data_IF_067746614919
#
_entry.id   IF_067746614919
#
_cell.length_a   1.000
_cell.length_b   1.000
_cell.length_c   1.000
_cell.angle_alpha   90.00
_cell.angle_beta   90.00
_cell.angle_gamma   90.00
#
_symmetry.space_group_name_H-M   'P 1'
#
loop_
_entity.id
_entity.type
_entity.pdbx_description
1 polymer ?
#
# COMPACT_ATOMS: atom_id res chain seq x y z
N UNK A 1 -6.00 26.24 4.11
CA UNK A 1 -5.45 24.94 4.32
C UNK A 1 -5.58 23.88 3.51
N UNK A 2 -4.83 23.62 3.65
CA UNK A 2 -4.15 21.99 2.69
C UNK A 2 -4.58 20.89 3.27
N UNK A 3 -5.16 19.87 2.94
CA UNK A 3 -5.07 18.69 3.57
C UNK A 3 -4.05 17.76 2.85
N UNK A 4 -3.29 17.30 4.23
CA UNK A 4 -2.05 16.01 3.68
C UNK A 4 -2.62 14.73 3.23
N UNK A 5 -1.92 13.89 2.08
CA UNK A 5 -2.60 12.98 2.32
C UNK A 5 -0.86 11.88 2.01
N UNK A 6 -0.42 11.89 3.31
CA UNK A 6 0.70 10.87 2.59
C UNK A 6 1.00 9.58 2.52
N UNK A 7 -0.25 8.76 2.32
CA UNK A 7 -0.51 7.33 1.72
C UNK A 7 -0.59 7.66 0.93
N UNK A 8 -1.57 8.74 -0.22
CA UNK A 8 -1.28 9.05 -1.37
C UNK A 8 -0.47 9.54 -2.44
N UNK A 9 0.38 10.32 -1.74
CA UNK A 9 2.00 10.56 -1.73
C UNK A 9 2.67 9.20 -2.41
N UNK A 10 2.62 8.38 -1.14
CA UNK A 10 3.37 7.18 -1.07
C UNK A 10 3.05 6.35 -2.58
N UNK A 11 1.92 6.30 -2.81
CA UNK A 11 0.99 5.58 -3.88
C UNK A 11 1.52 6.16 -5.10
N UNK A 12 1.31 7.15 -5.06
CA UNK A 12 1.80 8.12 -6.48
C UNK A 12 3.55 7.71 -6.68
N UNK A 13 4.05 7.92 -5.90
CA UNK A 13 5.67 7.55 -5.98
C UNK A 13 6.02 6.43 -6.20
N UNK A 14 5.34 4.94 -6.04
CA UNK A 14 5.33 3.88 -6.56
C UNK A 14 4.87 3.85 -7.74
N UNK A 15 3.66 4.46 -7.83
CA UNK A 15 3.08 4.62 -9.58
C UNK A 15 4.24 5.31 -10.84
N UNK A 16 4.68 6.73 -10.24
CA UNK A 16 5.42 6.77 -11.01
C UNK A 16 6.61 6.35 -11.37
N UNK A 17 7.22 5.71 -9.99
CA UNK A 17 8.49 4.74 -10.41
C UNK A 17 7.90 3.70 -11.37
N UNK A 18 7.32 2.95 -10.65
CA UNK A 18 6.68 1.87 -11.72
C UNK A 18 6.65 1.89 -12.92
N UNK A 19 6.04 3.28 -13.58
CA UNK A 19 5.65 3.77 -14.83
C UNK A 19 6.85 3.61 -15.66
N UNK A 20 7.47 4.04 -14.80
CA UNK A 20 9.10 4.67 -15.43
C UNK A 20 10.23 3.52 -15.16
N UNK A 21 10.05 2.52 -14.91
CA UNK A 21 10.70 1.09 -14.79
C UNK A 21 12.02 1.61 -13.54
N UNK A 22 11.88 2.97 -12.69
CA UNK A 22 12.88 2.57 -11.73
C UNK A 22 12.95 1.64 -10.43
N UNK A 23 14.54 1.32 -10.32
CA UNK A 23 14.54 0.14 -9.61
C UNK A 23 14.18 0.39 -7.82
N UNK A 24 14.59 1.64 -7.41
CA UNK A 24 14.48 1.62 -5.75
C UNK A 24 13.90 3.35 -6.25
N UNK A 25 13.19 3.36 -5.23
CA UNK A 25 12.40 4.72 -4.37
C UNK A 25 13.29 4.87 -2.63
N UNK A 26 13.15 6.26 -2.35
CA UNK A 26 13.14 6.28 -1.20
C UNK A 26 12.02 7.22 -0.93
N UNK A 27 11.62 7.59 0.30
CA UNK A 27 11.40 8.62 0.76
C UNK A 27 10.60 8.74 2.51
N UNK A 28 10.51 9.77 3.20
CA UNK A 28 10.14 10.28 4.81
C UNK A 28 9.27 8.88 4.95
N UNK A 29 9.46 8.15 5.94
CA UNK A 29 8.96 7.12 6.63
C UNK A 29 7.80 7.07 7.92
N UNK A 30 6.74 6.24 8.07
CA UNK A 30 5.85 6.49 8.43
C UNK A 30 5.57 4.97 9.46
N UNK A 31 4.86 4.51 10.58
CA UNK A 31 4.01 3.68 10.88
C UNK A 31 3.62 3.15 9.70
N UNK A 32 2.32 3.81 8.66
CA UNK A 32 1.67 3.46 7.76
C UNK A 32 2.15 2.86 7.17
N UNK A 33 2.82 3.64 6.03
CA UNK A 33 3.91 3.70 5.16
C UNK A 33 4.96 2.34 5.33
N UNK A 34 5.44 1.91 6.26
CA UNK A 34 6.02 0.92 6.67
C UNK A 34 5.01 -0.43 6.58
N UNK A 35 4.01 -0.48 7.16
CA UNK A 35 3.01 -1.65 6.99
C UNK A 35 2.48 -1.68 5.62
N UNK A 36 2.03 -0.72 5.06
CA UNK A 36 1.71 -0.82 3.51
C UNK A 36 3.16 -1.27 2.72
N UNK A 37 4.30 -1.22 3.14
CA UNK A 37 5.30 -1.65 2.19
C UNK A 37 5.87 -3.22 2.55
N UNK A 38 5.14 -3.71 4.02
CA UNK A 38 5.10 -4.82 4.42
C UNK A 38 4.20 -5.59 3.64
N UNK A 39 2.74 -4.88 3.60
CA UNK A 39 2.15 -5.62 2.64
C UNK A 39 2.53 -6.43 1.57
N UNK A 40 3.02 -4.73 1.06
CA UNK A 40 3.20 -4.80 -0.49
C UNK A 40 4.22 -6.16 -0.92
N UNK A 41 5.09 -6.28 -0.03
CA UNK A 41 6.53 -7.14 -0.08
C UNK A 41 5.66 -8.37 0.01
N UNK A 42 4.92 -8.87 0.47
CA UNK A 42 4.28 -10.01 1.65
C UNK A 42 3.58 -10.92 0.48
N UNK A 43 2.88 -9.95 -0.33
CA UNK A 43 2.09 -10.39 -1.42
C UNK A 43 2.15 -10.05 -2.48
N UNK A 44 4.09 -10.01 -2.88
CA UNK A 44 4.50 -10.09 -4.10
C UNK A 44 4.92 -9.12 -5.04
N UNK A 45 3.60 -7.97 -4.61
CA UNK A 45 3.95 -6.67 -5.35
C UNK A 45 5.24 -5.74 -5.67
N UNK A 46 6.28 -5.90 -4.53
CA UNK A 46 7.39 -5.00 -4.45
C UNK A 46 8.56 -6.51 -4.02
N UNK A 47 10.19 -6.02 -4.25
CA UNK A 47 10.40 -7.05 -4.31
C UNK A 47 10.97 -6.75 -2.96
N UNK A 48 11.13 -5.73 -1.99
CA UNK A 48 12.00 -5.69 -0.66
C UNK A 48 11.38 -4.02 -0.06
N UNK A 49 11.92 -3.97 1.12
CA UNK A 49 11.79 -2.54 1.73
C UNK A 49 12.91 -2.65 3.37
N UNK A 50 13.29 -1.55 3.34
CA UNK A 50 13.93 -1.00 4.14
C UNK A 50 13.83 -0.04 5.14
N UNK A 51 13.80 0.44 6.73
CA UNK A 51 13.67 1.37 6.95
C UNK A 51 14.76 2.26 7.66
N UNK A 52 15.54 2.90 6.98
CA UNK A 52 16.91 3.70 7.48
C UNK A 52 16.05 4.60 8.58
N UNK A 53 17.34 4.97 9.57
CA UNK A 53 17.12 5.50 10.76
C UNK A 53 17.98 7.01 10.46
N UNK A 54 17.07 7.67 9.90
CA UNK A 54 17.87 9.06 9.43
C UNK A 54 17.25 10.44 10.18
N UNK A 55 18.00 10.83 10.45
CA UNK A 55 17.71 12.57 10.58
C UNK A 55 16.78 13.16 9.97
N UNK A 56 15.48 14.55 10.00
CA UNK A 56 15.01 14.26 11.36
C UNK A 56 14.21 12.99 11.92
N UNK A 57 13.73 12.15 10.58
CA UNK A 57 12.87 11.06 10.83
C UNK A 57 13.69 10.10 9.97
N UNK A 58 12.91 8.68 10.18
CA UNK A 58 13.45 7.59 9.24
C UNK A 58 13.28 7.62 7.85
N UNK A 59 14.12 7.00 6.98
CA UNK A 59 13.56 7.07 5.58
C UNK A 59 13.30 5.56 5.20
N UNK A 60 11.97 5.41 4.43
CA UNK A 60 11.51 4.13 3.67
C UNK A 60 12.44 4.20 2.34
N UNK A 61 13.24 2.97 2.41
CA UNK A 61 13.44 2.56 0.86
C UNK A 61 12.68 1.23 0.45
N UNK A 62 12.29 1.51 -0.72
CA UNK A 62 11.83 0.37 -1.16
C UNK A 62 12.57 -0.43 -2.92
N UNK A 63 12.39 -1.43 -2.87
CA UNK A 63 12.89 -2.11 -4.29
C UNK A 63 11.80 -2.47 -5.36
N UNK A 64 11.83 -1.60 -6.01
CA UNK A 64 10.15 -2.47 -6.62
C UNK A 64 10.75 -3.38 -7.66
N UNK A 65 9.79 -4.53 -7.69
CA UNK A 65 9.82 -5.76 -8.81
C UNK A 65 9.16 -6.01 -10.25
N UNK A 66 10.14 -6.36 -10.60
CA UNK A 66 9.81 -6.74 -12.17
C UNK A 66 10.34 -7.89 -12.76
N UNK A 67 9.71 -8.64 -13.61
CA UNK A 67 9.95 -10.26 -14.24
C UNK A 67 11.28 -9.91 -15.10
N UNK A 68 12.28 -10.40 -15.68
CA UNK A 68 13.38 -11.01 -16.75
C UNK A 68 13.16 -10.32 -17.49
N UNK A 69 11.65 -9.73 -18.21
CA UNK A 69 11.50 -9.26 -19.52
C UNK A 69 10.77 -7.61 -18.52
N UNK A 70 11.11 -7.31 -17.90
CA UNK A 70 10.51 -5.96 -16.74
C UNK A 70 9.28 -5.65 -17.05
N UNK A 71 8.56 -6.59 -16.90
CA UNK A 71 7.08 -6.32 -16.71
C UNK A 71 6.70 -6.07 -15.51
N UNK A 72 5.98 -5.24 -15.31
CA UNK A 72 5.17 -4.43 -13.58
C UNK A 72 4.95 -5.62 -12.67
N UNK A 73 5.44 -6.30 -11.90
CA UNK A 73 4.64 -6.95 -10.92
C UNK A 73 3.33 -6.26 -10.07
N UNK A 74 3.60 -4.68 -9.88
CA UNK A 74 2.16 -4.11 -9.50
C UNK A 74 1.58 -3.07 -10.92
N UNK A 75 0.76 -3.94 -11.02
CA UNK A 75 -0.28 -3.04 -12.43
C UNK A 75 -0.72 -1.75 -12.57
N UNK A 76 -1.36 -1.78 -11.05
CA UNK A 76 -1.94 -0.16 -10.41
C UNK A 76 -2.16 -0.22 -9.46
N UNK A 77 -2.56 0.94 -8.95
CA UNK A 77 -2.66 1.47 -7.02
C UNK A 77 -4.20 2.04 -7.10
N UNK A 78 -5.01 2.02 -5.99
CA UNK A 78 -6.03 3.64 -6.05
C UNK A 78 -6.56 3.66 -4.86
N UNK A 79 -5.73 5.16 -4.50
CA UNK A 79 -6.41 5.79 -3.21
C UNK A 79 -7.98 5.74 -3.15
N UNK A 80 -8.38 5.06 -1.64
CA UNK A 80 -9.72 4.81 -1.39
C UNK A 80 -10.59 5.94 -0.76
N UNK A 81 -10.26 5.52 0.90
CA UNK A 81 -10.34 6.50 2.02
C UNK A 81 -9.53 7.04 1.66
N UNK A 82 -9.96 8.78 2.21
CA UNK A 82 -8.73 9.89 1.57
C UNK A 82 -9.21 10.91 2.59
N UNK A 83 -8.54 12.08 3.60
CA UNK A 83 -8.99 12.88 4.15
C UNK A 83 -10.27 13.56 4.51
N UNK A 84 -10.32 13.67 3.06
CA UNK A 84 -11.51 14.39 3.04
C UNK A 84 -13.37 13.18 2.75
N UNK A 85 -13.13 12.38 2.89
CA UNK A 85 -13.87 11.52 2.60
C UNK A 85 -13.40 10.24 3.24
N UNK A 86 -13.56 10.19 4.34
CA UNK A 86 -13.41 8.58 4.75
C UNK A 86 -14.27 7.01 4.01
N UNK A 87 -13.52 6.03 3.49
CA UNK A 87 -14.26 4.92 3.03
C UNK A 87 -13.96 3.90 3.90
N UNK A 88 -15.07 2.86 4.81
CA UNK A 88 -15.06 2.32 5.79
C UNK A 88 -15.61 0.74 5.27
N UNK A 89 -15.71 -0.33 5.43
CA UNK A 89 -16.16 -1.59 5.26
C UNK A 89 -16.70 -2.26 6.57
N UNK A 90 -17.29 -2.77 6.72
CA UNK A 90 -18.26 -3.61 7.88
C UNK A 90 -17.37 -5.26 7.48
N UNK A 91 -17.14 -6.34 8.24
CA UNK A 91 -16.47 -7.37 8.15
C UNK A 91 -17.13 -8.32 7.12
N UNK A 92 -18.22 -8.31 6.66
CA UNK A 92 -19.02 -9.13 5.60
C UNK A 92 -19.54 -7.82 4.50
N UNK A 93 -18.60 -6.95 4.55
CA UNK A 93 -18.98 -6.04 2.98
C UNK A 93 -17.40 -5.75 2.55
N UNK A 94 -16.24 -6.22 3.29
CA UNK A 94 -14.78 -6.20 2.65
C UNK A 94 -14.74 -6.37 1.31
N UNK A 95 -14.35 -5.32 0.20
CA UNK A 95 -14.18 -5.43 -0.97
C UNK A 95 -13.04 -6.82 -1.67
N UNK A 96 -13.49 -6.63 -3.09
CA UNK A 96 -12.23 -7.31 -3.24
C UNK A 96 -12.14 -6.73 -4.51
N UNK A 97 -11.05 -6.77 -4.58
CA UNK A 97 -10.42 -6.37 -6.71
C UNK A 97 -9.82 -7.07 -7.09
N UNK A 98 -10.54 -6.79 -8.57
CA UNK A 98 -10.62 -8.08 -9.58
C UNK A 98 -10.75 -9.25 -9.30
N UNK A 99 -12.34 -9.53 -8.51
CA UNK A 99 -12.10 -10.67 -8.56
C UNK A 99 -11.48 -11.52 -7.62
N UNK A 100 -10.55 -10.51 -6.72
CA UNK A 100 -9.39 -11.63 -5.54
C UNK A 100 -8.34 -11.29 -6.66
N UNK A 101 -7.95 -10.88 -7.92
CA UNK A 101 -6.53 -11.28 -7.90
C UNK A 101 -5.77 -9.97 -7.54
N UNK A 102 -6.75 -8.42 -7.36
CA UNK A 102 -5.56 -7.90 -6.31
C UNK A 102 -6.08 -7.65 -4.92
N UNK A 103 -5.90 -6.90 -4.31
CA UNK A 103 -5.65 -6.61 -3.00
C UNK A 103 -6.36 -5.32 -2.43
N UNK A 104 -6.99 -5.29 -1.54
CA UNK A 104 -7.23 -4.32 -0.64
C UNK A 104 -6.67 -3.92 0.77
N UNK A 105 -6.38 -2.45 0.83
CA UNK A 105 -5.29 -3.13 2.14
C UNK A 105 -6.26 -1.85 3.21
N UNK A 106 -6.45 -2.58 4.20
CA UNK A 106 -7.81 -1.96 5.37
C UNK A 106 -7.26 -1.84 6.47
N UNK A 107 -7.20 -0.26 7.29
CA UNK A 107 -6.77 -0.38 8.52
C UNK A 107 -7.97 -1.05 9.50
N UNK A 108 -7.55 -1.98 10.18
CA UNK A 108 -8.45 -1.87 11.27
C UNK A 108 -7.96 -2.51 12.79
N UNK A 109 -8.70 -2.93 13.63
CA UNK A 109 -8.27 -2.19 14.86
C UNK A 109 -6.97 -3.65 15.31
N UNK A 110 -6.80 -4.36 14.67
CA UNK A 110 -5.67 -5.67 14.19
C UNK A 110 -4.57 -5.21 13.57
N UNK A 111 -4.41 -3.48 13.43
CA UNK A 111 -3.46 -3.14 11.97
C UNK A 111 -3.43 -3.24 10.89
N UNK A 112 -3.08 -3.06 9.92
CA UNK A 112 -3.06 -3.03 8.33
C UNK A 112 -3.58 -4.55 8.07
N UNK A 113 -4.36 -4.52 7.48
CA UNK A 113 -5.00 -5.90 7.06
C UNK A 113 -4.85 -5.85 5.57
N UNK A 114 -4.66 -7.12 4.39
CA UNK A 114 -5.31 -7.12 3.49
C UNK A 114 -7.04 -7.89 3.19
N UNK A 115 -7.44 -7.64 2.30
CA UNK A 115 -8.89 -7.60 2.31
C UNK A 115 -9.06 -9.59 2.71
N UNK A 116 -8.17 -10.48 2.32
CA UNK A 116 -8.13 -11.60 3.12
C UNK A 116 -7.98 -12.19 4.16
N UNK A 117 -7.34 -11.28 4.87
CA UNK A 117 -6.64 -11.36 5.90
C UNK A 117 -8.09 -10.90 7.01
N UNK A 118 -8.75 -9.58 6.63
CA UNK A 118 -9.91 -9.01 7.25
C UNK A 118 -10.90 -9.96 7.40
N UNK A 119 -11.19 -10.40 6.39
CA UNK A 119 -12.23 -11.36 5.74
C UNK A 119 -12.17 -13.08 6.94
N UNK A 120 -11.06 -13.78 6.93
CA UNK A 120 -10.77 -14.25 7.79
C UNK A 120 -10.48 -14.42 9.22
N UNK A 121 -9.99 -12.62 9.43
CA UNK A 121 -10.16 -12.30 11.06
C UNK A 121 -11.68 -12.03 11.31
N UNK A 122 -12.50 -11.89 10.14
CA UNK A 122 -13.98 -11.34 10.84
C UNK A 122 -14.08 -10.05 11.02
N UNK A 123 -12.77 -9.11 11.10
CA UNK A 123 -13.47 -7.64 10.91
C UNK A 123 -13.13 -6.87 9.58
N UNK A 124 -13.69 -5.65 10.56
CA UNK A 124 -13.80 -4.61 9.33
C UNK A 124 -13.16 -3.10 9.38
N UNK A 125 -12.99 -2.31 8.90
CA UNK A 125 -12.16 -1.04 8.86
C UNK A 125 -11.81 -0.10 7.95
N UNK A 126 -11.31 0.70 7.76
CA UNK A 126 -11.19 1.50 6.63
C UNK A 126 -10.18 0.77 5.37
N UNK A 127 -10.78 1.67 4.39
CA UNK A 127 -10.23 1.08 3.09
C UNK A 127 -9.35 1.99 2.31
N UNK A 128 -8.15 1.74 2.85
CA UNK A 128 -7.58 2.29 2.40
C UNK A 128 -6.71 2.71 1.02
N UNK A 129 -7.01 1.57 -0.06
CA UNK A 129 -6.07 1.84 -0.95
C UNK A 129 -6.84 -0.04 -1.96
N UNK A 130 -6.29 0.56 -3.17
CA UNK A 130 -6.33 -0.60 -3.65
C UNK A 130 -5.07 -0.86 -4.35
N UNK A 131 -4.63 -2.75 -5.15
CA UNK A 131 -3.63 -2.66 -5.49
C UNK A 131 -3.94 -3.75 -6.48
N UNK A 132 -3.06 -3.80 -7.45
CA UNK A 132 -3.25 -5.41 -8.25
C UNK A 132 -2.07 -5.37 -9.29
#
# INVERSE_FOLDING_TARGET
MTMTDPVADMLTRIRNANVAHTDEIAMPSSKVKAAIAEILKREGYIRDYLVEPTTPQATLRMALKYSRTRERALNGVRRVSKPGLRVYAKRDEIPRVLGGLGIAIISTSQGLLTDREARKAGVGGEVLAYVW
#
